data_IF_126501881532
#
_entry.id   IF_126501881532
#
_cell.length_a   1.000
_cell.length_b   1.000
_cell.length_c   1.000
_cell.angle_alpha   90.00
_cell.angle_beta   90.00
_cell.angle_gamma   90.00
#
_symmetry.space_group_name_H-M   'P 1'
#
loop_
_entity.id
_entity.type
_entity.pdbx_description
1 polymer ?
#
# COMPACT_ATOMS: atom_id res chain seq x y z
N UNK A 1 20.77 -6.59 8.70
CA UNK A 1 19.41 -5.85 8.54
C UNK A 1 19.25 -4.78 9.85
N UNK A 2 18.63 -4.04 9.59
CA UNK A 2 18.37 -3.04 10.71
C UNK A 2 17.77 -3.81 12.22
N UNK A 3 18.71 -3.43 13.32
CA UNK A 3 17.87 -3.95 14.47
C UNK A 3 16.93 -3.45 15.19
N UNK A 4 16.62 -2.61 14.56
CA UNK A 4 15.09 -2.25 14.71
C UNK A 4 13.99 -3.40 14.49
N UNK A 5 12.77 -3.27 15.72
CA UNK A 5 11.39 -4.10 15.21
C UNK A 5 10.62 -3.23 13.69
N UNK A 6 10.31 -4.44 13.36
CA UNK A 6 9.27 -3.70 12.26
C UNK A 6 8.20 -3.03 12.59
N UNK A 7 7.63 -1.83 12.44
CA UNK A 7 6.02 -1.05 12.83
C UNK A 7 5.29 -1.81 11.94
N UNK A 8 4.17 -2.43 12.51
CA UNK A 8 2.94 -2.97 11.45
C UNK A 8 1.92 -2.35 12.32
N UNK A 9 1.26 -1.38 11.50
CA UNK A 9 -0.44 -0.82 12.48
C UNK A 9 -1.52 -1.66 11.80
N UNK A 10 -2.25 -1.98 12.64
CA UNK A 10 -3.71 -2.36 12.33
C UNK A 10 -4.84 -1.16 11.68
N UNK A 11 -5.17 -1.30 11.02
CA UNK A 11 -6.20 -0.18 10.80
C UNK A 11 -7.79 -0.59 10.54
N UNK A 12 -8.53 0.07 11.60
CA UNK A 12 -9.68 -0.26 11.70
C UNK A 12 -10.76 0.43 10.69
N UNK A 13 -11.23 -0.05 9.89
CA UNK A 13 -12.01 0.60 8.64
C UNK A 13 -13.49 1.22 8.68
N UNK A 14 -13.86 1.12 9.85
CA UNK A 14 -14.98 2.07 9.60
C UNK A 14 -15.28 2.13 10.98
N UNK A 15 -15.90 3.75 11.04
CA UNK A 15 -16.40 4.19 11.74
C UNK A 15 -17.93 3.91 12.81
N UNK A 16 -18.67 3.02 12.38
CA UNK A 16 -19.86 2.69 12.34
C UNK A 16 -19.63 2.06 14.07
N UNK A 17 -21.01 2.65 14.86
CA UNK A 17 -20.84 2.61 16.52
C UNK A 17 -21.50 0.97 16.18
N UNK A 18 -20.65 0.20 17.25
CA UNK A 18 -21.30 -1.40 18.08
C UNK A 18 -20.86 -2.03 16.34
N UNK A 19 -19.38 -1.66 16.04
CA UNK A 19 -18.96 -2.17 14.70
C UNK A 19 -18.41 -3.83 15.58
N UNK A 20 -18.74 -4.86 14.44
CA UNK A 20 -18.08 -6.19 14.98
C UNK A 20 -16.73 -6.61 14.50
N UNK A 21 -16.29 -5.69 13.71
CA UNK A 21 -14.67 -5.42 13.05
C UNK A 21 -14.06 -5.11 13.95
N UNK A 22 -14.16 -4.44 15.07
CA UNK A 22 -13.33 -3.81 16.49
C UNK A 22 -12.80 -5.42 16.68
N UNK A 23 -13.86 -6.17 17.51
CA UNK A 23 -13.14 -7.26 17.34
C UNK A 23 -11.60 -8.08 17.03
N UNK A 24 -11.96 -7.79 15.63
CA UNK A 24 -11.19 -8.94 15.07
C UNK A 24 -9.90 -7.73 14.93
N UNK A 25 -9.98 -6.51 14.84
CA UNK A 25 -8.85 -6.06 14.93
C UNK A 25 -8.02 -5.91 16.14
N UNK A 26 -8.54 -5.67 17.51
CA UNK A 26 -8.46 -6.15 18.66
C UNK A 26 -7.32 -7.44 18.59
N UNK A 27 -7.90 -8.36 17.98
CA UNK A 27 -7.45 -9.68 18.22
C UNK A 27 -6.26 -10.30 16.92
N UNK A 28 -6.36 -8.76 16.15
CA UNK A 28 -5.13 -9.14 14.84
C UNK A 28 -3.71 -8.48 16.00
N UNK A 29 -3.99 -7.32 16.62
CA UNK A 29 -3.04 -6.15 17.30
C UNK A 29 -2.27 -6.97 18.43
N UNK A 30 -3.75 -7.94 19.25
CA UNK A 30 -2.83 -9.21 20.13
C UNK A 30 -1.96 -10.61 19.59
N UNK A 31 -2.43 -10.61 18.21
CA UNK A 31 -1.57 -11.88 17.58
C UNK A 31 -0.05 -10.88 16.98
N UNK A 32 -0.40 -9.80 16.61
CA UNK A 32 0.87 -8.97 16.14
C UNK A 32 1.79 -8.72 17.29
N UNK A 33 1.69 -8.31 18.48
CA UNK A 33 1.98 -7.40 19.77
C UNK A 33 2.95 -9.17 20.71
N UNK A 34 2.81 -10.31 20.44
CA UNK A 34 3.32 -11.59 20.63
C UNK A 34 4.33 -12.05 19.72
N UNK A 35 5.11 -11.19 18.62
CA UNK A 35 5.65 -12.04 17.92
C UNK A 35 7.18 -11.16 18.27
N UNK A 36 8.26 -11.61 18.04
CA UNK A 36 9.40 -11.21 18.30
C UNK A 36 9.98 -10.37 17.14
N UNK A 37 10.16 -8.98 16.94
CA UNK A 37 11.01 -8.02 16.03
C UNK A 37 9.84 -7.28 15.60
N UNK A 38 8.25 -7.14 16.12
CA UNK A 38 7.54 -6.83 15.61
C UNK A 38 6.62 -5.76 16.73
N UNK A 39 6.11 -4.19 15.84
CA UNK A 39 5.85 -3.24 17.22
C UNK A 39 4.63 -3.22 16.33
N UNK A 40 3.19 -3.00 17.20
CA UNK A 40 2.15 -2.38 16.19
C UNK A 40 1.30 -1.59 16.88
N UNK A 41 0.18 -0.94 16.19
CA UNK A 41 -0.82 0.05 16.84
C UNK A 41 -1.96 0.04 16.31
N UNK A 42 -3.20 0.18 17.16
CA UNK A 42 -4.84 0.10 16.48
C UNK A 42 -4.83 1.39 15.88
N UNK A 43 -5.26 1.87 14.78
CA UNK A 43 -5.55 2.92 14.45
C UNK A 43 -7.03 2.94 14.01
N UNK A 44 -7.83 3.66 14.33
CA UNK A 44 -9.46 4.00 14.48
C UNK A 44 -9.56 4.94 12.87
N UNK A 45 -10.09 4.59 12.27
CA UNK A 45 -10.68 5.54 10.85
C UNK A 45 -11.50 6.33 11.59
N UNK A 46 -12.09 5.85 12.64
CA UNK A 46 -13.24 7.37 13.79
C UNK A 46 -12.26 8.20 14.36
N UNK A 47 -11.46 8.12 14.71
CA UNK A 47 -10.24 9.31 15.67
C UNK A 47 -9.44 10.38 14.22
N UNK A 48 -9.43 9.54 13.32
CA UNK A 48 -9.18 10.90 12.45
C UNK A 48 -9.80 11.91 11.50
N UNK A 49 -9.87 13.02 12.14
CA UNK A 49 -10.86 14.12 12.07
C UNK A 49 -10.12 14.62 10.33
N UNK A 50 -11.30 14.11 9.31
CA UNK A 50 -11.03 14.34 8.56
C UNK A 50 -12.15 15.59 7.65
N UNK A 51 -11.94 16.40 6.74
CA UNK A 51 -12.91 17.16 6.02
C UNK A 51 -13.72 16.01 5.04
N UNK A 52 -14.56 16.60 4.98
CA UNK A 52 -15.55 15.93 4.10
C UNK A 52 -16.24 16.36 2.78
N UNK A 53 -15.46 17.40 2.78
CA UNK A 53 -15.85 18.87 1.79
C UNK A 53 -14.76 19.07 0.71
N UNK A 54 -13.81 17.93 0.89
CA UNK A 54 -12.28 18.19 -0.05
C UNK A 54 -11.78 16.76 -0.04
N UNK A 55 -10.70 16.58 -0.47
CA UNK A 55 -9.81 15.06 -0.84
C UNK A 55 -8.25 15.51 -1.66
N UNK A 56 -8.00 14.18 -1.16
CA UNK A 56 -6.83 13.74 -1.11
C UNK A 56 -5.37 14.28 -0.10
N UNK A 57 -4.02 14.48 -0.56
CA UNK A 57 -3.19 14.85 0.59
C UNK A 57 -3.42 16.30 1.12
N UNK A 58 -3.68 17.32 0.63
CA UNK A 58 -4.45 18.72 1.18
C UNK A 58 -5.21 18.40 2.61
N UNK A 59 -5.72 16.46 2.95
CA UNK A 59 -6.35 16.66 4.06
C UNK A 59 -5.51 15.94 5.35
N UNK A 60 -4.36 15.93 5.02
CA UNK A 60 -3.47 14.50 5.76
C UNK A 60 -3.79 14.65 6.90
N UNK A 61 -4.01 13.84 7.23
CA UNK A 61 -3.96 14.22 9.13
C UNK A 61 -2.42 14.19 9.63
N UNK A 62 -1.45 14.69 10.30
CA UNK A 62 -0.28 14.73 10.80
C UNK A 62 0.18 13.61 11.50
N UNK A 63 -0.71 13.00 12.50
CA UNK A 63 -0.37 11.94 13.17
C UNK A 63 -0.56 10.80 12.49
N UNK A 64 -1.86 10.42 11.73
CA UNK A 64 -1.75 9.47 11.18
C UNK A 64 -0.53 9.03 9.62
N UNK A 65 -0.43 10.17 9.34
CA UNK A 65 0.71 10.68 8.48
C UNK A 65 2.26 9.74 8.83
N UNK A 66 2.53 10.56 9.76
CA UNK A 66 3.62 10.11 10.43
C UNK A 66 3.35 8.50 11.24
N UNK A 67 2.38 7.90 11.02
CA UNK A 67 2.52 6.57 11.88
C UNK A 67 2.68 5.99 10.53
N UNK A 68 2.10 6.24 8.89
CA UNK A 68 2.19 5.62 7.79
C UNK A 68 3.96 5.92 7.56
N UNK A 69 4.14 6.53 7.40
CA UNK A 69 5.26 7.00 7.52
C UNK A 69 6.17 6.03 7.98
N UNK A 70 6.20 5.77 9.29
CA UNK A 70 6.97 4.94 9.97
C UNK A 70 6.67 3.15 9.82
N UNK A 71 5.61 3.00 9.32
CA UNK A 71 5.26 1.89 9.02
C UNK A 71 6.12 1.19 8.13
N UNK A 72 6.69 0.06 8.38
CA UNK A 72 7.28 -1.41 7.24
C UNK A 72 5.97 -1.89 6.29
N UNK A 73 5.01 -2.10 7.10
CA UNK A 73 3.87 -2.49 6.74
C UNK A 73 2.58 -1.96 7.10
N UNK A 74 1.62 -2.83 6.80
CA UNK A 74 0.16 -2.32 7.29
C UNK A 74 -0.78 -3.46 7.32
N UNK A 75 -1.52 -3.73 7.94
CA UNK A 75 -3.43 -4.79 8.07
C UNK A 75 -4.24 -3.43 7.97
N UNK A 76 -5.03 -3.80 6.91
CA UNK A 76 -6.36 -3.24 7.10
C UNK A 76 -7.32 -4.12 7.52
N UNK A 77 -8.36 -3.76 7.69
CA UNK A 77 -9.13 -4.56 8.75
C UNK A 77 -10.98 -4.05 8.26
N UNK A 78 -11.25 -4.26 7.14
CA UNK A 78 -12.23 -3.88 6.34
C UNK A 78 -13.59 -4.55 6.45
N UNK A 79 -14.83 -4.35 7.14
CA UNK A 79 -16.07 -4.25 6.95
C UNK A 79 -16.47 -4.35 5.56
N UNK A 80 -17.56 -5.33 5.38
CA UNK A 80 -17.98 -5.45 3.97
C UNK A 80 -19.44 -4.41 3.66
N UNK A 81 -19.71 -3.37 3.19
CA UNK A 81 -20.78 -2.84 2.62
C UNK A 81 -21.57 -2.40 1.65
N UNK A 82 -22.31 -3.75 1.20
CA UNK A 82 -22.89 -3.61 0.01
C UNK A 82 -22.06 -3.94 -1.24
N UNK A 83 -21.61 -5.13 -0.71
CA UNK A 83 -19.82 -5.75 -1.58
C UNK A 83 -18.69 -4.60 -1.79
N UNK A 84 -18.82 -3.21 -0.73
CA UNK A 84 -17.57 -1.98 -1.25
C UNK A 84 -17.20 -2.33 0.29
N UNK A 85 -16.14 -1.16 0.41
CA UNK A 85 -15.30 -0.47 1.79
C UNK A 85 -16.45 0.45 2.29
N UNK A 86 -16.06 0.67 3.78
CA UNK A 86 -16.52 1.80 4.40
C UNK A 86 -16.12 2.91 3.26
N UNK A 87 -16.92 3.96 3.65
CA UNK A 87 -16.13 5.12 2.88
C UNK A 87 -15.38 6.15 3.38
N UNK A 88 -15.29 6.09 4.75
CA UNK A 88 -14.11 6.72 5.46
C UNK A 88 -12.93 6.09 5.52
N UNK A 89 -12.83 4.57 5.43
CA UNK A 89 -12.10 4.41 5.21
C UNK A 89 -11.30 4.65 3.89
N UNK A 90 -11.81 4.44 2.77
CA UNK A 90 -11.17 5.47 1.54
C UNK A 90 -10.87 6.76 1.63
N UNK A 91 -11.97 7.47 2.55
CA UNK A 91 -11.26 8.86 2.31
C UNK A 91 -9.91 9.24 3.61
N UNK A 92 -10.16 8.25 4.39
CA UNK A 92 -9.01 8.04 5.43
C UNK A 92 -7.18 7.63 4.29
N UNK A 93 -7.31 6.43 3.68
CA UNK A 93 -6.58 5.80 3.02
C UNK A 93 -6.00 7.04 1.93
N UNK A 94 -6.78 7.74 1.19
CA UNK A 94 -6.81 8.65 0.36
C UNK A 94 -6.20 9.95 0.74
N UNK A 95 -5.81 10.27 1.83
CA UNK A 95 -4.90 11.55 2.55
C UNK A 95 -3.54 11.03 2.44
N UNK A 96 -2.96 9.94 2.35
CA UNK A 96 -1.46 9.67 1.97
C UNK A 96 -1.24 8.91 0.43
N UNK A 97 0.16 9.26 0.42
CA UNK A 97 0.54 8.07 -0.78
C UNK A 97 2.03 8.09 -1.21
N UNK A 98 3.07 9.15 -1.24
CA UNK A 98 4.12 8.56 -0.44
C UNK A 98 4.44 7.63 0.16
N UNK A 99 4.23 8.04 1.60
CA UNK A 99 3.85 7.33 2.94
C UNK A 99 4.22 5.95 2.57
N UNK A 100 3.10 5.28 1.68
CA UNK A 100 2.92 4.21 1.12
C UNK A 100 3.62 3.39 0.16
N UNK A 101 4.25 3.91 -0.64
CA UNK A 101 4.93 3.57 -1.46
C UNK A 101 5.76 2.41 -0.79
N UNK A 102 6.32 1.32 -1.53
CA UNK A 102 6.81 0.30 -1.20
C UNK A 102 6.76 -0.33 -0.25
N UNK A 103 5.58 -0.66 0.75
CA UNK A 103 5.19 -1.25 1.93
C UNK A 103 4.05 -2.29 1.42
N UNK A 104 4.29 -3.84 2.91
CA UNK A 104 3.25 -4.49 2.44
C UNK A 104 2.02 -4.33 3.26
N UNK A 105 0.96 -4.99 2.46
CA UNK A 105 -0.36 -5.09 3.22
C UNK A 105 -1.38 -6.25 3.43
N UNK A 106 -1.78 -6.40 4.45
CA UNK A 106 -2.46 -7.52 4.52
C UNK A 106 -3.63 -7.22 4.63
N UNK A 107 -5.16 -7.50 4.04
CA UNK A 107 -6.40 -7.52 3.95
C UNK A 107 -6.64 -8.63 5.01
N UNK A 108 -7.65 -8.27 5.67
CA UNK A 108 -8.69 -8.51 6.66
C UNK A 108 -10.35 -8.11 6.51
N UNK A 109 -10.91 -9.00 5.77
CA UNK A 109 -12.17 -8.83 5.36
C UNK A 109 -13.18 -9.14 6.05
N UNK A 110 -13.98 -8.29 6.82
CA UNK A 110 -14.50 -8.94 8.02
C UNK A 110 -16.54 -9.16 7.25
N UNK A 111 -17.43 -9.64 7.39
CA UNK A 111 -18.91 -10.22 7.45
C UNK A 111 -19.86 -11.14 8.06
N UNK A 112 -20.67 -9.90 8.27
CA UNK A 112 -22.09 -10.89 8.68
C UNK A 112 -22.12 -11.88 7.97
N UNK A 113 -21.71 -11.83 6.45
CA UNK A 113 -21.98 -13.04 5.97
C UNK A 113 -21.09 -14.54 5.75
N UNK A 114 -21.42 -15.55 5.11
CA UNK A 114 -20.25 -16.59 5.14
C UNK A 114 -19.09 -16.78 4.52
N UNK A 115 -19.06 -15.65 3.45
CA UNK A 115 -17.78 -15.52 2.80
C UNK A 115 -16.48 -14.63 3.39
N UNK A 116 -16.83 -14.01 4.70
CA UNK A 116 -16.56 -13.14 5.31
C UNK A 116 -15.50 -12.00 4.58
N UNK A 117 -16.23 -10.99 3.60
CA UNK A 117 -15.80 -9.99 3.00
C UNK A 117 -14.61 -10.33 2.34
N UNK A 118 -14.65 -11.49 1.43
CA UNK A 118 -13.88 -11.56 -0.04
C UNK A 118 -14.35 -10.24 -1.18
N UNK A 119 -15.95 -10.21 -0.92
CA UNK A 119 -15.70 -9.10 -2.26
C UNK A 119 -15.05 -7.76 -1.96
N UNK A 120 -15.14 -7.13 -0.56
CA UNK A 120 -14.32 -5.92 0.23
C UNK A 120 -13.02 -5.74 -0.31
N UNK A 121 -12.59 -7.01 0.41
CA UNK A 121 -10.71 -7.36 -0.51
C UNK A 121 -10.93 -7.10 -1.50
N UNK A 122 -11.42 -7.60 -2.79
CA UNK A 122 -11.23 -7.71 -4.27
C UNK A 122 -11.32 -5.81 -4.79
N UNK A 123 -12.26 -5.65 -3.78
CA UNK A 123 -12.25 -3.59 -4.17
C UNK A 123 -11.39 -2.55 -3.63
N UNK A 124 -10.99 -3.60 -2.65
CA UNK A 124 -9.64 -2.92 -2.28
C UNK A 124 -8.25 -3.38 -2.98
N UNK A 125 -7.68 -4.10 -3.52
CA UNK A 125 -6.69 -4.52 -4.31
C UNK A 125 -6.61 -3.19 -5.62
N UNK A 126 -7.38 -2.88 -6.31
CA UNK A 126 -7.20 -1.97 -7.18
C UNK A 126 -6.26 -0.80 -6.72
N UNK A 127 -7.12 -0.11 -5.29
CA UNK A 127 -6.75 0.77 -4.42
C UNK A 127 -5.19 1.06 -3.69
N UNK A 128 -4.84 -0.21 -3.27
CA UNK A 128 -3.39 -0.96 -2.67
C UNK A 128 -2.62 -0.40 -3.37
N UNK A 129 -2.61 -1.16 -4.87
CA UNK A 129 -1.63 -0.48 -6.13
C UNK A 129 -1.81 1.07 -6.15
N UNK A 130 -2.91 1.53 -6.63
CA UNK A 130 -2.57 2.93 -6.65
C UNK A 130 -1.98 3.45 -5.79
N UNK A 131 -1.90 2.91 -4.28
CA UNK A 131 -1.34 4.16 -3.39
C UNK A 131 0.07 3.41 -3.06
N UNK A 132 0.75 2.48 -4.00
CA UNK A 132 1.75 2.10 -4.10
C UNK A 132 2.16 0.93 -3.07
N UNK A 133 1.38 0.37 -2.61
CA UNK A 133 1.02 -0.53 -1.52
C UNK A 133 1.15 -2.22 -2.11
N UNK A 134 2.28 -2.72 -1.53
CA UNK A 134 2.03 -4.30 -2.11
C UNK A 134 1.45 -5.39 -1.38
N UNK A 135 0.19 -6.26 -1.83
CA UNK A 135 -0.90 -6.49 -1.18
C UNK A 135 0.22 -8.29 -0.93
N UNK A 136 0.03 -8.71 0.04
CA UNK A 136 0.79 -10.21 0.20
C UNK A 136 -0.60 -10.81 -0.47
N UNK A 137 -0.08 -12.56 -0.40
CA UNK A 137 -0.61 -13.55 -1.08
C UNK A 137 -1.80 -13.86 -0.15
N UNK A 138 -1.82 -13.71 0.98
CA UNK A 138 -2.95 -14.43 1.96
C UNK A 138 -3.59 -13.38 2.01
N UNK A 139 -4.86 -13.63 2.50
CA UNK A 139 -6.24 -13.08 3.14
C UNK A 139 -6.68 -13.29 4.24
N UNK A 140 -7.19 -12.90 5.01
CA UNK A 140 -7.66 -13.47 6.39
C UNK A 140 -9.59 -12.91 6.26
N UNK A 141 -10.45 -13.94 6.05
CA UNK A 141 -11.77 -13.53 5.74
C UNK A 141 -12.72 -13.74 6.97
N UNK A 142 -13.02 -12.81 7.65
CA UNK A 142 -14.48 -13.41 9.08
C UNK A 142 -15.19 -13.61 8.90
N UNK A 143 -16.09 -14.48 8.71
CA UNK A 143 -16.95 -14.51 8.58
C UNK A 143 -18.40 -14.76 9.78
N UNK A 144 -19.53 -14.43 9.28
CA UNK A 144 -20.65 -14.40 10.66
C UNK A 144 -20.09 -13.92 11.81
N UNK A 145 -19.52 -12.47 11.60
CA UNK A 145 -18.96 -11.65 12.51
C UNK A 145 -19.49 -11.48 13.97
N UNK A 146 -20.49 -11.97 13.81
CA UNK A 146 -21.77 -11.34 15.11
C UNK A 146 -21.84 -12.37 16.17
N UNK A 147 -21.39 -13.58 15.68
CA UNK A 147 -21.14 -15.09 16.68
C UNK A 147 -19.94 -15.17 16.65
N UNK A 148 -18.92 -14.53 16.07
CA UNK A 148 -17.45 -15.33 15.75
C UNK A 148 -16.85 -14.85 17.28
N UNK A 149 -17.34 -14.07 18.02
CA UNK A 149 -16.34 -13.78 19.08
C UNK A 149 -17.50 -13.81 20.21
N UNK A 150 -16.56 -14.49 21.44
CA UNK A 150 -17.39 -14.21 22.85
C UNK A 150 -18.04 -12.40 23.46
N UNK A 151 -18.59 -12.86 24.45
CA UNK A 151 -18.88 -11.22 25.01
C UNK A 151 -17.41 -10.52 25.45
N UNK A 152 -16.36 -11.10 26.01
CA UNK A 152 -15.34 -10.87 25.96
C UNK A 152 -14.67 -10.57 25.29
N UNK A 153 -14.87 -10.77 23.74
CA UNK A 153 -14.20 -10.62 22.70
C UNK A 153 -13.00 -11.40 22.26
N UNK A 154 -13.39 -12.58 22.62
CA UNK A 154 -12.32 -13.80 22.59
C UNK A 154 -13.14 -14.64 21.01
N UNK A 155 -11.93 -15.01 20.42
CA UNK A 155 -12.48 -15.48 19.36
C UNK A 155 -12.74 -16.98 19.73
N UNK A 156 -13.93 -17.55 19.20
CA UNK A 156 -14.28 -18.88 19.48
C UNK A 156 -13.96 -19.77 18.74
N UNK A 157 -13.49 -19.40 17.37
CA UNK A 157 -13.42 -20.12 16.60
C UNK A 157 -11.54 -20.76 16.05
N UNK A 158 -10.55 -20.83 16.73
CA UNK A 158 -9.27 -20.79 17.19
C UNK A 158 -8.84 -21.31 16.71
N UNK A 159 -9.24 -22.76 16.18
CA UNK A 159 -8.62 -24.01 15.27
C UNK A 159 -8.17 -23.74 14.01
N UNK A 160 -9.49 -22.83 13.61
CA UNK A 160 -9.96 -22.49 11.67
C UNK A 160 -9.12 -21.53 11.69
N UNK A 161 -8.49 -20.47 12.57
CA UNK A 161 -8.40 -19.08 11.97
C UNK A 161 -6.61 -19.12 12.33
N UNK A 162 -6.16 -19.90 13.78
CA UNK A 162 -4.70 -20.50 13.78
C UNK A 162 -3.73 -20.81 12.57
N UNK A 163 -4.12 -21.45 12.18
CA UNK A 163 -3.49 -21.63 10.46
C UNK A 163 -3.21 -20.75 9.41
N UNK A 164 -4.22 -20.34 8.87
CA UNK A 164 -4.61 -19.08 8.46
C UNK A 164 -3.72 -17.81 8.59
N UNK A 165 -4.03 -17.62 10.29
CA UNK A 165 -3.72 -16.69 10.76
C UNK A 165 -1.97 -16.43 10.47
N UNK A 166 -1.47 -17.73 10.83
CA UNK A 166 0.15 -17.84 10.96
C UNK A 166 0.94 -17.55 9.46
N UNK A 167 0.13 -17.96 8.56
CA UNK A 167 0.29 -17.91 7.16
C UNK A 167 0.31 -16.59 6.89
N UNK A 168 -0.49 -15.86 7.09
CA UNK A 168 -0.84 -14.55 7.00
C UNK A 168 0.33 -13.56 7.48
N UNK A 169 0.40 -13.82 8.71
CA UNK A 169 1.60 -12.66 9.26
C UNK A 169 2.89 -13.20 9.27
N UNK A 170 3.29 -14.91 8.66
CA UNK A 170 4.44 -14.79 8.05
C UNK A 170 4.97 -14.31 6.82
N UNK A 171 3.91 -14.24 6.23
CA UNK A 171 4.43 -14.10 4.92
C UNK A 171 4.29 -11.91 4.76
N UNK A 172 3.52 -11.40 5.88
CA UNK A 172 3.65 -10.00 5.84
C UNK A 172 4.79 -9.87 6.60
N UNK A 173 5.24 -10.35 7.49
CA UNK A 173 6.67 -10.16 8.29
C UNK A 173 7.63 -10.15 7.28
N UNK A 174 7.58 -11.30 6.60
CA UNK A 174 8.74 -11.77 5.22
C UNK A 174 8.67 -10.28 4.32
N UNK A 175 7.56 -9.70 3.80
CA UNK A 175 7.47 -9.03 2.83
C UNK A 175 7.35 -7.37 3.21
N UNK A 176 7.34 -7.10 4.36
CA UNK A 176 7.61 -5.81 5.30
C UNK A 176 9.00 -6.03 5.38
N UNK A 177 10.17 -7.10 5.86
CA UNK A 177 11.41 -7.10 6.02
C UNK A 177 12.22 -6.76 4.78
N UNK A 178 11.47 -7.28 3.25
CA UNK A 178 12.20 -7.93 2.12
C UNK A 178 12.06 -5.86 1.32
N UNK A 179 10.77 -5.33 1.63
CA UNK A 179 10.44 -4.23 1.18
C UNK A 179 11.10 -2.66 1.89
N UNK A 180 11.25 -3.12 3.22
CA UNK A 180 12.32 -1.73 3.89
C UNK A 180 13.24 -1.91 3.47
N UNK A 181 14.06 -3.38 3.22
CA UNK A 181 15.49 -3.10 3.05
C UNK A 181 15.80 -2.96 1.74
N UNK A 182 14.70 -2.86 0.60
CA UNK A 182 14.43 -2.03 -0.75
C UNK A 182 14.68 -0.74 -0.54
N UNK A 183 13.32 -0.38 0.43
CA UNK A 183 13.45 0.73 0.33
C UNK A 183 14.40 1.75 1.20
N UNK A 184 15.46 0.92 1.60
CA UNK A 184 16.69 1.41 2.67
C UNK A 184 18.36 1.08 1.95
N UNK A 185 18.19 0.76 1.47
CA UNK A 185 19.77 0.12 0.53
C UNK A 185 19.57 -0.04 -0.83
N UNK A 186 18.44 -0.39 -1.61
CA UNK A 186 18.36 -0.23 -3.30
C UNK A 186 17.83 0.78 -3.70
N UNK A 187 18.95 1.93 -4.57
CA UNK A 187 18.97 3.01 -4.83
C UNK A 187 19.03 2.84 -6.42
N UNK A 188 17.78 3.55 -6.83
CA UNK A 188 17.39 3.09 -8.57
C UNK A 188 17.75 4.34 -9.36
N UNK A 189 18.35 5.07 -8.71
CA UNK A 189 19.52 6.38 -9.56
C UNK A 189 20.59 5.91 -10.56
N UNK A 190 20.80 4.62 -9.73
CA UNK A 190 22.42 4.44 -10.79
C UNK A 190 21.95 3.76 -11.87
N UNK A 191 20.27 3.69 -12.35
CA UNK A 191 20.15 2.88 -13.61
C UNK A 191 19.69 4.10 -14.48
N UNK A 192 19.66 5.05 -14.23
CA UNK A 192 18.71 6.00 -15.10
C UNK A 192 20.59 6.90 -16.08
N UNK A 193 21.53 6.35 -15.44
CA UNK A 193 22.99 6.76 -15.86
C UNK A 193 23.20 5.89 -16.52
N UNK A 194 22.99 5.25 -16.43
CA UNK A 194 23.73 3.78 -17.30
C UNK A 194 22.98 3.59 -18.78
N UNK A 195 21.06 4.68 -18.46
CA UNK A 195 20.50 4.40 -20.06
C UNK A 195 20.61 5.70 -20.94
N UNK A 196 21.28 6.64 -20.01
CA UNK A 196 21.40 7.83 -20.42
C UNK A 196 23.01 7.26 -21.56
N UNK A 197 23.49 6.82 -21.32
CA UNK A 197 24.96 7.10 -21.75
C UNK A 197 24.55 5.98 -23.21
N UNK A 198 23.52 4.85 -23.02
CA UNK A 198 23.58 4.03 -24.01
C UNK A 198 22.41 4.45 -25.57
N UNK A 199 22.10 5.83 -24.35
CA UNK A 199 21.32 6.79 -25.94
C UNK A 199 22.29 7.64 -26.40
N UNK A 200 23.78 8.42 -25.69
CA UNK A 200 24.70 8.73 -26.56
C UNK A 200 25.75 8.17 -27.30
N UNK A 201 25.45 6.87 -26.72
CA UNK A 201 26.88 5.80 -27.66
C UNK A 201 25.55 5.40 -28.95
N UNK A 202 24.43 5.44 -29.26
CA UNK A 202 23.86 4.90 -30.50
C UNK A 202 23.68 6.98 -31.45
N UNK A 203 24.48 7.70 -31.01
CA UNK A 203 24.64 8.84 -32.20
C UNK A 203 24.89 7.90 -33.14
N UNK A 204 24.84 8.04 -34.66
CA UNK A 204 24.74 7.72 -35.84
C UNK A 204 26.57 7.48 -35.79
N UNK A 205 27.40 6.61 -36.19
CA UNK A 205 28.62 6.66 -36.59
C UNK A 205 29.02 7.64 -37.68
N UNK A 206 29.96 8.38 -37.61
CA UNK A 206 30.34 9.29 -38.76
C UNK A 206 30.30 9.21 -40.40
N UNK A 207 30.31 8.22 -40.44
CA UNK A 207 29.99 7.12 -41.63
C UNK A 207 28.59 7.41 -42.39
N UNK A 208 27.12 7.13 -41.51
CA UNK A 208 26.34 6.97 -42.07
C UNK A 208 25.48 8.25 -41.73
N UNK A 209 26.08 9.35 -41.04
CA UNK A 209 26.00 10.97 -41.68
C UNK A 209 26.10 11.68 -42.71
N UNK A 210 27.36 10.64 -43.70
CA UNK A 210 27.80 11.39 -45.16
C UNK A 210 27.02 10.75 -45.83
N UNK A 211 25.76 9.80 -45.65
CA UNK A 211 25.22 9.04 -46.79
C UNK A 211 23.18 9.42 -46.88
N UNK A 212 23.22 10.06 -45.40
CA UNK A 212 22.09 11.01 -45.91
C UNK A 212 21.89 12.24 -46.22
N UNK A 213 21.15 12.41 -47.45
CA UNK A 213 21.30 13.95 -48.08
C UNK A 213 20.44 14.69 -46.69
N UNK A 214 20.76 15.90 -46.99
CA UNK A 214 20.59 17.01 -46.02
C UNK A 214 18.97 17.34 -45.12
N UNK A 215 18.25 16.45 -46.32
CA UNK A 215 16.74 16.84 -45.74
C UNK A 215 16.12 15.83 -44.55
N UNK A 216 16.99 14.27 -44.69
CA UNK A 216 16.87 13.10 -43.67
C UNK A 216 16.95 13.67 -42.33
N UNK A 217 17.91 14.44 -42.34
CA UNK A 217 18.98 15.08 -41.05
C UNK A 217 18.33 16.11 -40.29
N UNK A 218 17.38 16.94 -40.78
CA UNK A 218 17.21 18.37 -40.31
C UNK A 218 15.49 17.34 -39.74
N UNK A 219 14.96 16.50 -40.04
CA UNK A 219 13.78 15.57 -40.08
C UNK A 219 14.06 14.92 -38.70
N UNK A 220 15.49 13.92 -38.40
CA UNK A 220 15.34 12.97 -37.32
C UNK A 220 16.44 14.42 -36.09
N UNK A 221 17.11 15.90 -36.29
CA UNK A 221 17.01 16.66 -35.31
C UNK A 221 15.86 17.17 -34.70
N UNK A 222 14.64 16.99 -35.30
CA UNK A 222 13.50 18.22 -34.75
C UNK A 222 12.78 16.97 -33.99
N UNK A 223 12.89 15.92 -34.43
CA UNK A 223 12.26 14.42 -33.34
C UNK A 223 12.88 14.21 -32.66
N UNK A 224 13.77 14.48 -32.69
CA UNK A 224 14.72 14.41 -31.15
C UNK A 224 14.54 15.50 -30.06
N UNK A 225 14.37 16.91 -30.65
CA UNK A 225 14.24 18.35 -29.46
C UNK A 225 12.77 18.16 -29.27
N UNK A 226 12.36 17.99 -29.68
CA UNK A 226 10.35 17.73 -29.79
C UNK A 226 10.43 16.76 -28.67
N UNK A 227 11.18 15.78 -28.25
CA UNK A 227 11.05 14.67 -27.53
C UNK A 227 11.44 15.11 -25.99
N UNK A 228 12.65 16.09 -25.80
CA UNK A 228 13.38 16.48 -24.76
C UNK A 228 12.89 17.73 -24.50
N UNK A 229 11.75 18.50 -25.10
CA UNK A 229 11.01 19.87 -24.59
C UNK A 229 10.00 19.34 -23.97
N UNK A 230 8.96 18.26 -24.55
CA UNK A 230 7.63 17.78 -24.03
C UNK A 230 8.01 16.92 -22.64
N UNK A 231 9.35 16.45 -21.61
CA UNK A 231 9.88 15.99 -20.96
C UNK A 231 10.03 16.94 -19.58
N UNK A 232 10.10 18.12 -20.15
CA UNK A 232 10.65 19.34 -19.33
C UNK A 232 9.22 19.87 -19.02
N UNK A 233 8.27 20.00 -19.78
CA UNK A 233 7.24 20.55 -19.24
C UNK A 233 6.62 19.81 -18.61
N UNK A 234 6.18 18.69 -18.78
CA UNK A 234 5.86 17.68 -17.33
C UNK A 234 6.03 17.26 -16.43
N UNK A 235 7.53 18.00 -15.88
CA UNK A 235 7.84 18.31 -15.09
C UNK A 235 7.62 19.79 -14.14
N UNK A 236 7.00 20.73 -14.94
CA UNK A 236 6.92 22.15 -13.94
C UNK A 236 5.36 22.19 -13.94
N UNK A 237 4.66 21.26 -14.43
CA UNK A 237 3.02 21.39 -13.78
C UNK A 237 2.25 19.87 -12.71
N UNK A 238 3.19 19.69 -12.01
CA UNK A 238 2.76 18.26 -11.05
C UNK A 238 3.59 19.15 -9.69
#
# INVERSE_FOLDING_TARGET
MSDSPLFIPVILGTPRQGRQSEYVAKFIVEQLSVRDGVETELIDVRAIAIATNDAGESLKDPQFSALMERADGLIVVAPEYNHGYPGLLKHVLDTCLKEYIHKAVGLCGVSAGPFGGTRVIQNLLPVMRELGLVTIFYDLNFSNVQTLFDESGNLMDKPTYTRRLERFMQELIWMSTVLRYGRTQVSLDKQQEEVATIHHANKPCPEMAARMGTDAMDSVLQISQSCETNAVEASLLA
#
